data_IF_388423976152
#
_entry.id   IF_388423976152
#
_cell.length_a   1.000
_cell.length_b   1.000
_cell.length_c   1.000
_cell.angle_alpha   90.00
_cell.angle_beta   90.00
_cell.angle_gamma   90.00
#
_symmetry.space_group_name_H-M   'P 1'
#
loop_
_entity.id
_entity.type
_entity.pdbx_description
1 polymer ?
#
# COMPACT_ATOMS: atom_id res chain seq x y z
N UNK A 1 37.20 -6.83 9.86
CA UNK A 1 36.54 -6.86 11.36
C UNK A 1 34.71 -6.44 10.92
N UNK A 2 33.77 -7.46 10.50
CA UNK A 2 32.90 -7.73 10.74
C UNK A 2 31.78 -7.33 11.41
N UNK A 3 31.13 -6.31 11.93
CA UNK A 3 30.22 -6.46 13.20
C UNK A 3 28.83 -6.91 12.15
N UNK A 4 28.11 -7.26 12.92
CA UNK A 4 26.56 -8.06 12.39
C UNK A 4 25.46 -7.07 12.74
N UNK A 5 24.49 -6.58 11.92
CA UNK A 5 23.70 -5.49 12.19
C UNK A 5 22.12 -6.82 12.63
N UNK A 6 22.76 -7.15 13.92
CA UNK A 6 21.71 -8.18 14.54
C UNK A 6 20.98 -7.75 15.79
N UNK A 7 21.43 -6.63 16.07
CA UNK A 7 20.70 -5.80 17.53
C UNK A 7 19.33 -4.81 17.45
N UNK A 8 18.84 -4.43 16.60
CA UNK A 8 17.80 -4.05 16.71
C UNK A 8 16.28 -4.59 16.89
N UNK A 9 15.94 -5.81 17.28
CA UNK A 9 14.54 -6.46 17.53
C UNK A 9 14.59 -7.20 19.34
N UNK A 10 15.13 -6.52 20.13
CA UNK A 10 14.33 -7.07 21.49
C UNK A 10 14.58 -5.90 22.23
N UNK A 11 13.31 -5.01 22.52
CA UNK A 11 13.13 -4.66 23.69
C UNK A 11 11.79 -3.71 23.26
N UNK A 12 10.51 -4.45 23.97
CA UNK A 12 9.39 -3.85 24.57
C UNK A 12 8.30 -5.13 25.08
N UNK A 13 8.79 -5.66 26.14
CA UNK A 13 7.54 -6.15 26.82
C UNK A 13 8.09 -6.55 28.70
N UNK A 14 6.99 -5.93 28.98
CA UNK A 14 6.46 -6.23 30.61
C UNK A 14 6.85 -4.71 31.15
N UNK A 15 5.85 -4.52 31.70
CA UNK A 15 4.92 -4.43 33.27
C UNK A 15 3.93 -3.92 33.21
N UNK A 16 2.85 -4.69 33.68
CA UNK A 16 2.04 -5.21 34.64
C UNK A 16 1.30 -4.18 35.94
N UNK A 17 0.64 -4.85 36.45
CA UNK A 17 -0.09 -4.83 37.59
C UNK A 17 -1.15 -3.36 38.32
N UNK A 18 -2.01 -3.37 38.06
CA UNK A 18 -2.68 -4.22 39.84
C UNK A 18 -3.11 -2.95 40.75
N UNK A 19 -4.86 -3.15 40.99
CA UNK A 19 -4.99 -2.19 41.94
C UNK A 19 -6.47 -2.12 42.06
N UNK A 20 -7.18 -2.98 42.61
CA UNK A 20 -8.35 -2.87 43.34
C UNK A 20 -8.92 -1.93 44.05
N UNK A 21 -10.17 -1.30 44.05
CA UNK A 21 -10.75 -1.55 44.96
C UNK A 21 -12.63 -0.70 44.91
N UNK A 22 -13.15 -1.38 45.78
CA UNK A 22 -14.74 -1.72 46.09
C UNK A 22 -15.03 -0.37 46.21
N UNK A 23 -15.89 0.08 46.15
CA UNK A 23 -16.73 0.91 46.58
C UNK A 23 -18.87 1.26 46.46
N UNK A 24 -19.70 0.49 46.48
CA UNK A 24 -20.82 0.50 47.39
C UNK A 24 -21.92 1.26 46.70
N UNK A 25 -22.71 0.72 45.83
CA UNK A 25 -24.78 1.05 46.17
C UNK A 25 -24.80 2.43 46.99
N UNK A 26 -25.67 2.89 46.09
CA UNK A 26 -26.92 3.57 46.68
C UNK A 26 -28.76 3.44 45.75
N UNK A 27 -29.46 3.09 46.55
CA UNK A 27 -30.90 2.30 46.03
C UNK A 27 -31.63 3.48 45.53
N UNK A 28 -32.22 3.54 44.34
CA UNK A 28 -33.39 4.04 44.43
C UNK A 28 -34.52 5.10 43.36
N UNK A 29 -35.18 4.56 42.62
CA UNK A 29 -36.61 5.35 42.41
C UNK A 29 -37.36 4.52 41.12
N UNK A 30 -38.09 4.01 41.04
CA UNK A 30 -39.35 3.09 39.84
C UNK A 30 -39.81 4.14 39.54
N UNK A 31 -39.86 4.53 38.22
CA UNK A 31 -41.47 4.80 37.53
C UNK A 31 -41.42 4.36 36.32
N UNK A 32 -42.69 4.58 35.42
CA UNK A 32 -43.23 3.68 35.07
C UNK A 32 -43.35 3.63 33.47
N UNK A 33 -43.48 2.24 32.76
CA UNK A 33 -43.74 1.56 31.49
C UNK A 33 -44.33 3.05 29.90
N UNK A 34 -43.73 3.26 29.45
CA UNK A 34 -44.49 3.75 28.49
C UNK A 34 -44.13 3.02 27.06
N UNK A 35 -44.83 2.21 26.72
CA UNK A 35 -44.32 1.62 25.39
C UNK A 35 -44.06 2.58 24.15
N UNK A 36 -43.28 2.71 23.77
CA UNK A 36 -43.28 3.11 22.00
C UNK A 36 -42.63 2.13 21.35
N UNK A 37 -43.74 2.17 20.61
CA UNK A 37 -43.64 1.08 19.48
C UNK A 37 -42.85 1.70 18.20
N UNK A 38 -41.14 0.75 18.32
CA UNK A 38 -40.55 1.46 16.80
C UNK A 38 -40.80 1.53 16.27
N UNK A 39 -40.47 2.31 15.04
CA UNK A 39 -40.94 2.66 13.77
C UNK A 39 -40.36 1.84 12.82
N UNK A 40 -41.51 0.72 11.86
CA UNK A 40 -40.93 0.07 10.87
C UNK A 40 -39.25 0.40 10.01
N UNK A 41 -38.58 -0.26 10.08
CA UNK A 41 -37.46 0.30 9.12
C UNK A 41 -37.82 0.06 7.83
N UNK A 42 -38.15 1.18 7.22
CA UNK A 42 -38.62 1.26 5.49
C UNK A 42 -37.35 0.55 4.97
N UNK A 43 -37.25 0.01 4.02
CA UNK A 43 -36.55 -0.67 3.01
C UNK A 43 -35.68 1.28 1.96
N UNK A 44 -34.25 0.54 2.40
CA UNK A 44 -33.60 1.70 1.41
C UNK A 44 -33.87 2.25 -0.10
N UNK A 45 -34.56 3.18 -0.26
CA UNK A 45 -35.28 3.64 -1.36
C UNK A 45 -33.90 3.72 -2.58
N UNK A 46 -33.90 3.24 -3.65
CA UNK A 46 -33.01 2.77 -4.40
C UNK A 46 -32.20 4.65 -4.71
N UNK A 47 -32.82 5.28 -4.13
CA UNK A 47 -31.68 6.55 -4.01
C UNK A 47 -30.64 6.67 -3.11
N UNK A 48 -30.90 6.04 -1.70
CA UNK A 48 -29.95 5.97 -0.72
C UNK A 48 -29.29 5.20 -0.84
N UNK A 49 -29.87 4.07 -1.63
CA UNK A 49 -28.59 2.37 -2.07
C UNK A 49 -27.66 3.20 -3.55
N UNK A 50 -28.07 3.76 -4.06
CA UNK A 50 -26.78 4.68 -4.85
C UNK A 50 -26.33 5.55 -4.06
N UNK A 51 -26.79 6.30 -3.04
CA UNK A 51 -25.78 7.26 -2.74
C UNK A 51 -24.56 6.51 -1.34
N UNK A 52 -25.11 5.69 -0.94
CA UNK A 52 -24.34 4.57 -0.25
C UNK A 52 -23.08 4.04 -1.34
N UNK A 53 -23.87 3.56 -2.83
CA UNK A 53 -22.88 2.99 -3.54
C UNK A 53 -21.73 4.28 -4.18
N UNK A 54 -22.17 5.45 -3.97
CA UNK A 54 -21.45 6.48 -4.83
C UNK A 54 -20.63 6.43 -3.18
N UNK A 55 -20.81 6.13 -2.15
CA UNK A 55 -19.74 7.18 -0.96
C UNK A 55 -19.12 5.59 -0.34
N UNK A 56 -19.41 4.46 -1.04
CA UNK A 56 -18.39 3.32 -0.98
C UNK A 56 -17.28 3.33 -2.52
N UNK A 57 -17.65 3.65 -3.14
CA UNK A 57 -16.89 4.16 -4.82
C UNK A 57 -15.96 5.43 -4.51
N UNK A 58 -16.49 6.45 -3.51
CA UNK A 58 -15.39 7.33 -3.17
C UNK A 58 -14.56 7.05 -2.40
N UNK A 59 -14.76 6.01 -1.48
CA UNK A 59 -13.84 5.59 -0.02
C UNK A 59 -12.48 4.72 -0.49
N UNK A 60 -13.14 3.96 -1.96
CA UNK A 60 -12.03 2.92 -2.36
C UNK A 60 -11.38 4.01 -3.09
N UNK A 61 -11.75 4.44 -4.12
CA UNK A 61 -11.28 6.20 -5.20
C UNK A 61 -9.87 6.40 -4.40
N UNK A 62 -10.72 6.75 -2.97
CA UNK A 62 -9.86 7.41 -2.32
C UNK A 62 -8.59 7.35 -2.03
N UNK A 63 -8.59 6.00 -1.39
CA UNK A 63 -7.88 4.73 -1.58
C UNK A 63 -6.32 4.73 -2.38
N UNK A 64 -7.43 3.73 -3.27
CA UNK A 64 -6.40 3.87 -4.80
C UNK A 64 -5.67 5.06 -5.79
N UNK A 65 -6.00 6.74 -5.13
CA UNK A 65 -5.90 8.13 -5.15
C UNK A 65 -4.84 8.32 -4.17
N UNK A 66 -4.82 7.88 -2.95
CA UNK A 66 -3.54 8.02 -2.03
C UNK A 66 -2.23 6.98 -2.58
N UNK A 67 -2.54 5.64 -2.53
CA UNK A 67 -1.51 4.91 -3.30
C UNK A 67 -1.20 5.38 -5.14
N UNK A 68 -2.12 5.89 -5.96
CA UNK A 68 -1.79 6.77 -7.22
C UNK A 68 -0.89 8.07 -6.62
N UNK A 69 -1.53 8.60 -5.40
CA UNK A 69 -0.96 10.42 -5.42
C UNK A 69 0.08 10.19 -4.62
N UNK A 70 0.62 9.20 -3.85
CA UNK A 70 1.61 8.95 -3.55
C UNK A 70 2.95 8.24 -4.65
N UNK A 71 2.58 7.40 -5.25
CA UNK A 71 3.59 7.32 -6.38
C UNK A 71 3.65 8.64 -6.88
N UNK A 72 2.38 9.39 -7.82
CA UNK A 72 2.45 10.77 -8.54
C UNK A 72 2.55 11.49 -7.91
N UNK A 73 3.40 12.13 -6.45
CA UNK A 73 3.81 12.80 -5.67
C UNK A 73 5.36 12.47 -5.87
N UNK A 74 5.82 11.27 -5.46
CA UNK A 74 7.28 11.22 -5.89
C UNK A 74 7.33 11.45 -7.51
N UNK A 75 6.28 11.27 -8.35
CA UNK A 75 6.61 11.62 -10.02
C UNK A 75 6.44 12.91 -10.40
N UNK A 76 5.53 13.45 -9.92
CA UNK A 76 4.82 14.73 -10.52
C UNK A 76 5.59 16.04 -10.17
N UNK A 77 6.49 15.64 -9.13
CA UNK A 77 7.69 17.30 -9.04
C UNK A 77 8.57 17.06 -10.01
N UNK A 78 8.85 15.92 -10.92
CA UNK A 78 9.82 15.40 -11.88
C UNK A 78 9.23 15.73 -12.76
N UNK A 79 8.09 15.67 -13.20
CA UNK A 79 7.88 16.11 -14.63
C UNK A 79 7.69 17.77 -15.37
N UNK A 80 7.20 18.28 -14.20
CA UNK A 80 7.44 19.93 -14.06
C UNK A 80 8.61 20.56 -13.67
N UNK A 81 9.61 19.88 -13.70
CA UNK A 81 10.98 20.39 -13.99
C UNK A 81 11.50 20.13 -14.95
N UNK A 82 11.38 19.07 -16.05
CA UNK A 82 12.26 18.92 -16.65
C UNK A 82 10.97 19.43 -18.44
N UNK A 83 10.04 20.36 -18.28
CA UNK A 83 8.84 20.29 -19.22
C UNK A 83 8.67 21.80 -19.38
N UNK A 84 9.10 22.47 -19.29
CA UNK A 84 9.09 24.19 -19.18
C UNK A 84 7.51 24.73 -18.62
N UNK A 85 7.00 23.35 -18.57
CA UNK A 85 5.56 24.48 -18.08
C UNK A 85 5.71 24.67 -16.81
N UNK A 86 6.31 25.23 -15.89
CA UNK A 86 6.12 25.68 -14.70
C UNK A 86 6.12 27.74 -15.12
N UNK A 87 6.42 27.67 -16.50
CA UNK A 87 6.86 29.16 -16.79
C UNK A 87 5.05 29.97 -16.58
N UNK A 88 4.17 29.35 -16.82
CA UNK A 88 2.72 29.96 -16.72
C UNK A 88 1.01 29.42 -15.65
N UNK A 89 2.06 30.04 -14.71
CA UNK A 89 1.08 29.80 -13.58
C UNK A 89 1.07 30.86 -13.21
N UNK A 90 0.46 32.36 -13.19
CA UNK A 90 0.44 33.73 -12.85
C UNK A 90 -0.41 33.27 -11.07
N UNK A 91 0.15 32.42 -10.37
CA UNK A 91 -0.76 32.59 -8.91
C UNK A 91 0.44 33.20 -8.32
N UNK A 92 0.24 34.04 -7.34
CA UNK A 92 0.75 34.66 -6.23
C UNK A 92 1.19 33.81 -5.42
N UNK A 93 2.51 32.98 -5.81
CA UNK A 93 3.04 32.49 -4.61
C UNK A 93 2.82 33.11 -3.34
N UNK A 94 2.69 32.69 -2.07
CA UNK A 94 1.96 33.40 -0.73
C UNK A 94 4.03 33.49 0.11
N UNK A 95 4.73 33.35 -0.80
CA UNK A 95 6.65 33.28 -0.21
C UNK A 95 7.00 34.07 -1.73
N UNK A 96 8.11 35.11 -1.42
CA UNK A 96 9.11 35.65 -2.23
C UNK A 96 9.90 34.07 -2.82
N UNK A 97 10.44 34.71 -3.89
CA UNK A 97 11.34 33.72 -4.55
C UNK A 97 12.61 34.22 -4.62
N UNK A 98 14.03 33.61 -4.27
CA UNK A 98 15.13 34.38 -4.19
C UNK A 98 16.16 34.43 -5.68
N UNK A 99 15.58 33.77 -6.60
CA UNK A 99 15.91 33.58 -7.82
C UNK A 99 17.38 32.44 -7.69
N UNK A 100 18.21 32.32 -8.97
CA UNK A 100 19.81 31.90 -8.69
C UNK A 100 19.45 30.55 -9.16
N UNK A 101 20.99 29.82 -8.81
CA UNK A 101 20.94 28.21 -9.24
C UNK A 101 20.82 27.44 -8.12
N UNK A 102 20.62 26.71 -7.64
CA UNK A 102 20.70 25.61 -6.70
C UNK A 102 21.88 24.73 -6.83
N UNK A 103 22.07 24.03 -7.69
CA UNK A 103 23.19 23.40 -7.86
C UNK A 103 23.13 23.09 -9.67
N UNK A 104 24.29 22.47 -10.57
CA UNK A 104 24.42 21.78 -11.67
C UNK A 104 24.74 20.42 -11.40
N UNK A 105 24.06 20.15 -12.83
CA UNK A 105 24.20 18.63 -12.98
C UNK A 105 24.82 19.05 -14.21
N UNK A 106 25.96 17.96 -14.34
CA UNK A 106 26.77 17.73 -15.87
C UNK A 106 26.74 18.83 -16.62
N UNK A 107 26.82 20.22 -15.81
CA UNK A 107 26.59 21.59 -16.56
C UNK A 107 25.01 22.64 -16.51
N UNK A 108 24.09 21.82 -16.45
CA UNK A 108 22.73 21.82 -16.46
C UNK A 108 22.48 22.48 -15.10
N UNK A 109 21.86 23.60 -15.17
CA UNK A 109 21.55 24.71 -13.78
C UNK A 109 20.04 23.95 -13.51
N UNK A 110 19.79 23.62 -11.74
CA UNK A 110 18.55 23.31 -10.97
C UNK A 110 18.33 24.73 -10.76
N UNK A 111 17.04 26.00 -10.77
CA UNK A 111 16.91 26.80 -10.52
C UNK A 111 16.63 26.38 -8.80
N UNK A 112 16.88 27.97 -8.21
CA UNK A 112 16.66 27.88 -6.48
C UNK A 112 15.11 27.88 -6.60
N UNK A 113 14.42 28.70 -7.70
CA UNK A 113 12.65 28.53 -7.25
C UNK A 113 12.21 27.40 -7.49
N UNK A 114 13.06 26.27 -8.42
CA UNK A 114 12.35 24.88 -8.42
C UNK A 114 12.24 23.98 -7.08
N UNK A 115 13.44 24.22 -6.61
CA UNK A 115 14.01 23.91 -5.23
C UNK A 115 12.65 24.49 -4.28
N UNK A 116 12.88 25.74 -3.62
CA UNK A 116 12.23 26.77 -3.21
C UNK A 116 10.84 26.23 -3.51
N UNK A 117 9.67 26.06 -4.23
CA UNK A 117 8.64 25.28 -5.09
C UNK A 117 8.25 24.18 -4.14
N UNK A 118 9.06 23.38 -4.33
CA UNK A 118 9.38 21.98 -3.91
C UNK A 118 8.87 21.42 -2.39
N UNK A 119 10.28 22.39 -1.71
CA UNK A 119 10.17 22.33 -0.32
C UNK A 119 8.73 23.14 0.22
N UNK A 120 8.08 24.28 -0.67
CA UNK A 120 7.33 25.07 0.19
C UNK A 120 5.32 24.55 -0.87
N UNK A 121 5.82 23.67 -1.09
CA UNK A 121 4.63 22.77 -1.94
C UNK A 121 4.43 21.71 -0.12
N UNK A 122 4.95 21.17 0.05
CA UNK A 122 5.19 20.44 1.51
C UNK A 122 4.47 21.40 2.88
N UNK A 123 5.85 22.59 2.71
CA UNK A 123 5.63 23.24 3.93
C UNK A 123 4.26 23.73 4.03
N UNK A 124 3.34 24.56 3.38
CA UNK A 124 2.64 25.44 3.32
C UNK A 124 0.71 24.27 3.26
N UNK A 125 1.46 23.22 2.82
CA UNK A 125 0.03 22.19 3.09
C UNK A 125 0.07 21.79 3.93
N UNK A 126 0.94 20.96 4.91
CA UNK A 126 0.83 21.04 6.42
C UNK A 126 1.87 21.26 7.66
N UNK A 127 2.59 22.31 7.45
CA UNK A 127 3.79 22.89 7.84
C UNK A 127 3.85 24.04 8.19
N UNK A 128 2.73 24.86 8.19
CA UNK A 128 2.60 26.52 7.43
C UNK A 128 3.41 27.56 8.68
N UNK A 129 3.47 26.75 9.83
CA UNK A 129 4.17 27.45 10.85
C UNK A 129 5.59 26.97 11.06
N UNK A 130 6.67 28.19 11.57
CA UNK A 130 8.19 27.71 11.65
C UNK A 130 8.10 27.04 12.82
N UNK A 131 7.45 26.43 13.44
CA UNK A 131 7.52 25.85 14.89
C UNK A 131 7.56 24.68 14.44
N UNK A 132 6.30 24.26 13.49
CA UNK A 132 5.57 22.78 12.86
C UNK A 132 6.68 22.06 11.60
N UNK A 133 7.49 23.70 10.98
CA UNK A 133 8.37 22.75 9.91
C UNK A 133 9.48 22.62 10.94
N UNK A 134 10.06 23.37 11.78
CA UNK A 134 11.21 22.94 12.73
C UNK A 134 10.95 21.68 13.19
N UNK A 135 9.74 21.50 13.90
CA UNK A 135 9.50 19.94 14.84
C UNK A 135 9.71 19.15 13.74
N UNK A 136 9.22 19.28 12.31
CA UNK A 136 8.83 18.02 11.63
C UNK A 136 10.80 17.87 10.70
N UNK A 137 11.71 18.82 10.45
CA UNK A 137 12.56 18.82 10.28
C UNK A 137 13.38 18.26 11.16
N UNK A 138 13.38 18.31 12.25
CA UNK A 138 14.10 17.73 13.87
C UNK A 138 13.73 16.49 13.65
N UNK A 139 12.22 15.90 13.48
CA UNK A 139 11.83 14.53 13.57
C UNK A 139 12.68 13.47 12.60
N UNK A 140 13.01 13.83 11.59
CA UNK A 140 14.16 13.13 10.43
C UNK A 140 15.08 13.21 10.95
N UNK A 141 15.67 14.04 11.74
CA UNK A 141 17.03 14.39 11.86
C UNK A 141 17.85 15.43 11.15
N UNK A 142 16.98 16.64 10.20
CA UNK A 142 17.23 17.47 9.51
C UNK A 142 17.61 18.60 9.94
N UNK A 143 18.05 19.60 9.36
CA UNK A 143 18.27 20.79 8.72
C UNK A 143 17.59 21.72 7.69
N UNK A 144 17.19 22.77 6.84
CA UNK A 144 16.44 23.34 6.48
C UNK A 144 17.91 23.25 5.16
N UNK A 145 19.10 23.58 5.43
CA UNK A 145 20.14 22.87 4.49
C UNK A 145 20.21 21.40 4.32
N UNK A 146 19.81 20.46 4.74
CA UNK A 146 20.21 19.01 4.63
C UNK A 146 18.64 18.78 3.88
N UNK A 147 17.72 19.22 4.06
CA UNK A 147 16.57 19.18 3.42
C UNK A 147 16.48 19.33 2.12
N UNK A 148 17.37 20.52 2.03
CA UNK A 148 17.23 21.30 0.63
C UNK A 148 18.38 20.52 0.08
N UNK A 149 19.20 19.94 0.14
CA UNK A 149 20.06 19.47 -0.31
C UNK A 149 19.77 17.95 -0.79
N UNK A 150 18.65 17.32 -0.16
CA UNK A 150 17.83 16.19 -0.38
C UNK A 150 16.64 16.12 -1.64
N UNK A 151 15.70 17.47 -1.52
CA UNK A 151 15.28 17.77 -2.53
C UNK A 151 16.10 18.36 -4.06
N UNK A 152 17.54 18.71 -4.05
CA UNK A 152 18.60 18.91 -5.03
C UNK A 152 18.65 17.58 -5.37
N UNK A 153 19.09 16.43 -4.58
CA UNK A 153 19.40 14.94 -4.98
C UNK A 153 18.29 14.58 -5.48
N UNK A 154 17.05 14.39 -5.58
CA UNK A 154 15.89 14.14 -6.13
C UNK A 154 15.55 14.75 -7.03
N UNK A 155 15.98 16.41 -7.63
CA UNK A 155 15.76 16.95 -9.06
C UNK A 155 16.81 16.28 -9.61
N UNK A 156 17.96 16.21 -9.21
CA UNK A 156 19.44 15.87 -9.77
C UNK A 156 18.84 14.51 -10.68
N UNK A 157 18.48 13.49 -9.70
CA UNK A 157 18.58 11.69 -9.92
C UNK A 157 17.38 11.78 -11.19
N UNK A 158 16.55 12.91 -11.00
CA UNK A 158 15.53 12.64 -12.21
C UNK A 158 15.96 13.28 -13.89
N UNK A 159 16.82 14.44 -13.43
CA UNK A 159 17.45 15.08 -14.38
C UNK A 159 18.39 13.73 -15.06
N UNK A 160 19.00 13.14 -14.14
CA UNK A 160 19.42 11.91 -14.74
C UNK A 160 19.05 10.82 -15.33
N UNK A 161 17.67 10.35 -14.55
CA UNK A 161 17.21 9.18 -15.33
C UNK A 161 16.70 9.62 -16.94
N UNK A 162 16.12 10.95 -16.74
CA UNK A 162 15.37 11.50 -18.00
C UNK A 162 16.75 11.73 -19.35
N UNK A 163 18.49 11.77 -18.48
CA UNK A 163 19.22 11.91 -19.59
C UNK A 163 18.92 10.24 -20.50
N UNK A 164 19.01 9.66 -19.26
CA UNK A 164 19.27 7.94 -19.65
C UNK A 164 18.43 7.47 -20.72
N UNK A 165 17.13 8.20 -20.27
CA UNK A 165 15.91 7.61 -21.54
C UNK A 165 16.51 8.15 -22.77
N UNK A 166 17.15 9.35 -23.15
CA UNK A 166 17.33 9.55 -24.25
C UNK A 166 18.98 8.84 -24.70
N UNK A 167 20.09 8.16 -23.78
CA UNK A 167 20.92 7.86 -24.07
C UNK A 167 20.58 6.24 -24.39
N UNK A 168 19.86 5.74 -23.78
CA UNK A 168 19.16 4.18 -24.39
C UNK A 168 17.93 4.36 -25.04
N UNK A 169 17.50 5.35 -25.93
CA UNK A 169 16.82 5.88 -26.93
C UNK A 169 15.85 5.12 -26.43
N UNK A 170 14.96 5.00 -25.63
CA UNK A 170 13.89 5.06 -24.61
C UNK A 170 12.76 6.33 -25.31
N UNK A 171 11.51 5.43 -25.34
CA UNK A 171 10.52 6.33 -26.82
C UNK A 171 9.03 5.66 -25.73
N UNK A 172 8.28 6.77 -25.64
CA UNK A 172 6.85 6.09 -25.44
C UNK A 172 5.95 6.38 -26.56
N UNK A 173 5.33 5.54 -27.15
CA UNK A 173 4.52 5.42 -28.38
C UNK A 173 2.92 6.24 -27.81
N UNK A 174 2.80 6.74 -28.88
CA UNK A 174 0.77 7.22 -28.55
C UNK A 174 0.25 5.86 -28.20
N UNK A 175 0.52 4.73 -29.01
CA UNK A 175 0.20 3.36 -28.37
C UNK A 175 -0.17 2.99 -27.07
N UNK A 176 1.25 3.01 -26.59
CA UNK A 176 1.37 2.92 -25.06
C UNK A 176 0.40 3.96 -24.44
N UNK A 177 0.57 4.90 -24.60
CA UNK A 177 -0.33 5.91 -23.73
C UNK A 177 -2.00 5.39 -23.83
N UNK A 178 -2.48 6.13 -24.90
CA UNK A 178 -3.88 4.87 -25.11
C UNK A 178 -4.53 3.63 -24.80
N UNK A 179 -3.41 2.82 -24.18
CA UNK A 179 -3.59 1.64 -24.12
C UNK A 179 -2.77 1.75 -22.39
N UNK A 180 -2.56 2.81 -21.73
CA UNK A 180 -2.03 3.08 -20.05
C UNK A 180 -3.39 3.96 -19.53
N UNK A 181 -3.78 4.81 -20.84
CA UNK A 181 -5.23 5.38 -20.54
C UNK A 181 -6.26 4.71 -20.25
N UNK A 182 -6.65 3.62 -21.63
CA UNK A 182 -7.54 2.83 -21.05
C UNK A 182 -7.35 1.84 -20.25
N UNK A 183 -6.49 1.47 -19.29
CA UNK A 183 -6.66 0.56 -18.35
C UNK A 183 -6.90 1.18 -17.22
N UNK A 184 -6.37 2.34 -17.10
CA UNK A 184 -6.87 3.44 -15.76
C UNK A 184 -8.31 3.78 -15.98
N UNK A 185 -9.31 4.10 -16.92
CA UNK A 185 -10.37 4.11 -17.24
C UNK A 185 -10.60 2.74 -16.84
N UNK A 186 -10.47 1.76 -17.50
CA UNK A 186 -11.19 0.10 -16.92
C UNK A 186 -11.31 -0.01 -15.40
N UNK A 187 -9.59 0.01 -14.69
CA UNK A 187 -9.51 -0.04 -13.19
C UNK A 187 -10.25 1.14 -12.26
N UNK A 188 -10.65 2.12 -12.86
CA UNK A 188 -12.03 2.97 -12.45
C UNK A 188 -13.05 2.80 -12.04
N UNK A 189 -13.46 1.63 -13.33
CA UNK A 189 -14.82 0.84 -13.19
C UNK A 189 -15.33 1.37 -14.82
N UNK A 190 -14.63 2.07 -15.67
CA UNK A 190 -14.88 1.61 -17.36
C UNK A 190 -15.63 2.96 -17.46
N UNK A 191 -15.97 4.21 -16.83
CA UNK A 191 -16.43 5.21 -16.95
C UNK A 191 -15.60 6.09 -17.58
N UNK A 192 -14.93 6.87 -18.31
CA UNK A 192 -14.11 7.75 -18.62
C UNK A 192 -14.50 8.66 -18.21
N UNK A 193 -15.57 9.21 -18.30
CA UNK A 193 -16.43 10.86 -17.95
C UNK A 193 -15.96 10.87 -16.39
N UNK A 194 -16.52 9.93 -15.80
CA UNK A 194 -16.25 9.82 -14.11
C UNK A 194 -14.85 9.89 -13.82
N UNK A 195 -14.22 9.12 -14.43
CA UNK A 195 -11.94 9.15 -14.39
C UNK A 195 -12.04 10.56 -14.16
N UNK A 196 -12.43 11.36 -15.57
CA UNK A 196 -11.71 12.75 -15.97
C UNK A 196 -12.11 13.57 -14.71
N UNK A 197 -13.45 13.50 -14.68
CA UNK A 197 -14.09 14.39 -13.36
C UNK A 197 -12.98 14.08 -12.12
N UNK A 198 -12.97 12.84 -11.57
CA UNK A 198 -12.31 12.32 -10.53
C UNK A 198 -10.52 13.21 -10.51
N UNK A 199 -9.99 12.63 -11.52
CA UNK A 199 -8.74 13.38 -11.59
C UNK A 199 -8.37 15.26 -11.65
N UNK A 200 -9.90 15.72 -12.18
CA UNK A 200 -9.91 17.14 -12.13
C UNK A 200 -10.11 17.55 -10.60
N UNK A 201 -11.13 16.48 -9.74
CA UNK A 201 -11.14 17.32 -8.50
C UNK A 201 -9.70 16.88 -7.33
N UNK A 202 -8.80 16.74 -8.23
CA UNK A 202 -7.73 16.02 -7.08
C UNK A 202 -6.21 17.19 -7.96
N UNK A 203 -6.87 18.30 -9.48
CA UNK A 203 -5.84 19.17 -9.88
C UNK A 203 -5.05 18.78 -10.91
N UNK A 204 -5.80 17.31 -11.80
CA UNK A 204 -5.24 17.13 -13.00
C UNK A 204 -5.97 17.79 -13.95
N UNK A 205 -5.39 17.61 -15.62
CA UNK A 205 -6.22 17.69 -16.18
C UNK A 205 -6.13 16.39 -16.85
N UNK A 206 -6.32 15.65 -18.11
CA UNK A 206 -6.24 14.90 -18.73
C UNK A 206 -4.88 14.82 -19.45
N UNK A 207 -4.17 16.11 -19.87
CA UNK A 207 -3.19 16.31 -20.60
C UNK A 207 -1.95 16.05 -19.24
N UNK A 208 -1.84 16.48 -18.11
CA UNK A 208 -0.98 16.08 -17.16
C UNK A 208 -0.67 15.25 -16.37
N UNK A 209 -2.14 14.37 -16.44
CA UNK A 209 -2.20 12.89 -16.15
C UNK A 209 -1.69 12.07 -17.31
N UNK A 210 -1.70 12.20 -19.05
CA UNK A 210 -1.06 11.46 -19.82
C UNK A 210 0.46 11.75 -19.48
N UNK A 211 1.01 13.02 -19.42
CA UNK A 211 2.54 13.51 -18.99
C UNK A 211 3.12 12.60 -18.31
N UNK A 212 2.18 12.68 -16.74
CA UNK A 212 2.98 11.26 -15.95
C UNK A 212 2.40 10.20 -16.27
N UNK A 213 1.69 9.71 -16.86
CA UNK A 213 1.72 8.23 -17.75
C UNK A 213 3.06 7.98 -18.29
N UNK A 214 2.99 8.75 -19.46
CA UNK A 214 4.50 8.81 -20.27
C UNK A 214 5.86 8.89 -19.16
N UNK A 215 6.08 9.67 -18.47
CA UNK A 215 7.18 9.47 -17.72
C UNK A 215 7.26 8.18 -16.84
N UNK A 216 6.27 7.98 -16.37
CA UNK A 216 6.26 6.50 -15.63
C UNK A 216 6.50 5.25 -16.22
N UNK A 217 6.21 5.43 -18.07
CA UNK A 217 6.72 4.15 -18.76
C UNK A 217 7.73 4.33 -19.65
N UNK A 218 8.45 5.61 -19.49
CA UNK A 218 9.78 5.88 -20.36
C UNK A 218 10.31 5.05 -18.79
N UNK A 219 9.97 5.76 -17.70
CA UNK A 219 11.16 4.85 -16.77
C UNK A 219 10.82 3.78 -16.63
N UNK A 220 9.91 2.77 -17.08
CA UNK A 220 9.45 1.65 -16.46
C UNK A 220 10.48 0.86 -17.88
N UNK A 221 10.34 1.43 -18.75
CA UNK A 221 10.54 0.80 -20.52
C UNK A 221 12.40 1.07 -20.37
N UNK A 222 13.18 2.52 -19.20
CA UNK A 222 14.02 2.41 -19.13
C UNK A 222 14.84 1.23 -17.90
N UNK A 223 13.91 0.99 -17.07
CA UNK A 223 14.31 -0.17 -16.15
C UNK A 223 14.24 -1.72 -16.62
N UNK A 224 13.56 -2.08 -17.86
CA UNK A 224 13.58 -3.49 -18.10
C UNK A 224 14.49 -2.90 -19.44
N UNK A 225 15.23 -2.31 -19.61
CA UNK A 225 16.42 -1.72 -21.01
C UNK A 225 17.51 -1.95 -20.10
N UNK A 226 17.63 -1.99 -18.88
CA UNK A 226 18.90 -1.68 -17.93
C UNK A 226 18.70 -2.85 -16.53
N UNK A 227 17.99 -3.42 -16.50
CA UNK A 227 17.37 -4.30 -15.82
C UNK A 227 16.80 -5.66 -16.14
N UNK A 228 16.96 -6.04 -17.65
CA UNK A 228 15.74 -7.36 -17.97
C UNK A 228 15.66 -8.32 -17.01
N UNK A 229 14.25 -8.81 -16.57
CA UNK A 229 13.62 -9.63 -16.04
C UNK A 229 13.96 -10.98 -16.51
N UNK A 230 15.23 -11.40 -15.38
CA UNK A 230 15.78 -13.17 -16.01
C UNK A 230 14.84 -14.09 -15.24
N UNK A 231 14.01 -15.49 -15.68
CA UNK A 231 13.72 -16.06 -14.72
C UNK A 231 14.75 -16.72 -13.58
N UNK A 232 14.86 -17.18 -12.44
CA UNK A 232 15.91 -17.54 -11.79
C UNK A 232 15.67 -19.35 -12.42
N UNK A 233 17.31 -19.91 -12.18
CA UNK A 233 16.95 -21.18 -12.70
C UNK A 233 16.54 -22.15 -11.51
N UNK A 234 16.26 -23.63 -11.89
CA UNK A 234 15.76 -24.02 -11.04
C UNK A 234 16.53 -24.40 -9.81
N UNK A 235 17.88 -24.43 -9.95
CA UNK A 235 19.06 -24.81 -8.71
C UNK A 235 19.11 -23.59 -7.85
N UNK A 236 18.62 -22.24 -8.20
CA UNK A 236 18.16 -20.81 -7.70
C UNK A 236 17.08 -20.77 -6.66
N UNK A 237 16.04 -21.11 -6.91
CA UNK A 237 14.66 -21.64 -6.90
C UNK A 237 15.10 -23.05 -5.20
N UNK A 238 15.66 -23.82 -5.61
CA UNK A 238 15.59 -25.12 -4.90
C UNK A 238 16.88 -24.67 -3.64
N UNK A 239 17.51 -23.51 -4.13
CA UNK A 239 18.82 -23.50 -3.08
C UNK A 239 17.85 -21.85 -1.96
N UNK A 240 17.49 -21.12 -2.55
CA UNK A 240 16.33 -20.33 -1.88
C UNK A 240 15.39 -21.13 -0.95
N UNK A 241 14.62 -22.28 -1.31
CA UNK A 241 13.38 -22.75 -0.54
C UNK A 241 14.34 -23.48 0.48
N UNK A 242 16.06 -24.18 0.54
CA UNK A 242 16.37 -24.69 1.59
C UNK A 242 16.92 -24.00 2.40
N UNK A 243 17.23 -22.58 1.92
CA UNK A 243 17.65 -21.43 3.07
C UNK A 243 16.67 -21.15 3.82
N UNK A 244 15.51 -21.15 3.18
CA UNK A 244 13.99 -20.39 3.76
C UNK A 244 13.30 -21.77 4.18
N UNK A 245 13.56 -22.92 4.32
CA UNK A 245 12.52 -24.04 4.51
C UNK A 245 11.88 -23.94 5.71
N UNK A 246 12.24 -23.19 6.82
CA UNK A 246 11.47 -22.85 7.63
C UNK A 246 10.24 -22.21 7.40
N UNK A 247 9.96 -21.30 6.75
CA UNK A 247 9.38 -20.27 6.05
C UNK A 247 8.41 -21.19 5.14
N UNK A 248 8.42 -21.89 4.54
CA UNK A 248 7.37 -22.63 3.37
C UNK A 248 7.25 -24.17 3.80
N UNK A 249 7.75 -25.09 4.47
CA UNK A 249 7.62 -26.47 5.33
C UNK A 249 6.40 -25.89 6.17
N UNK A 250 5.65 -26.85 6.04
CA UNK A 250 4.29 -27.25 6.67
C UNK A 250 3.45 -26.01 5.69
N UNK A 251 3.44 -25.11 4.70
CA UNK A 251 2.52 -24.52 4.10
C UNK A 251 1.33 -25.43 3.88
N UNK A 252 0.07 -24.73 4.07
CA UNK A 252 -0.97 -25.35 3.69
C UNK A 252 -1.68 -24.94 2.72
N UNK A 253 -2.40 -25.04 2.01
CA UNK A 253 -3.00 -24.12 0.91
C UNK A 253 -4.74 -24.94 1.39
N UNK A 254 -5.96 -23.62 1.14
CA UNK A 254 -6.96 -24.42 1.48
C UNK A 254 -8.03 -23.70 0.65
N UNK A 255 -9.47 -23.69 0.94
CA UNK A 255 -10.61 -23.58 0.56
C UNK A 255 -11.51 -23.26 1.43
N UNK A 256 -12.10 -22.13 1.70
CA UNK A 256 -13.23 -21.81 2.45
C UNK A 256 -14.23 -21.32 2.27
N UNK A 257 -15.54 -21.60 2.96
CA UNK A 257 -16.65 -20.89 3.00
C UNK A 257 -16.92 -19.84 3.54
N UNK A 258 -17.02 -18.57 3.40
CA UNK A 258 -17.48 -17.44 4.75
C UNK A 258 -18.74 -17.32 4.28
N UNK A 259 -19.47 -17.38 5.56
CA UNK A 259 -20.89 -16.69 5.77
C UNK A 259 -20.54 -15.18 6.90
N UNK A 260 -20.88 -14.68 6.16
CA UNK A 260 -20.78 -13.30 6.71
C UNK A 260 -21.72 -12.50 7.82
N UNK A 261 -21.03 -12.01 9.01
CA UNK A 261 -22.14 -11.62 10.17
C UNK A 261 -21.44 -9.96 10.00
N UNK A 262 -22.62 -8.76 9.50
CA UNK A 262 -21.95 -7.70 10.32
C UNK A 262 -21.98 -7.48 11.55
N UNK A 263 -20.87 -6.15 11.82
CA UNK A 263 -20.31 -5.78 13.00
C UNK A 263 -20.80 -5.58 13.80
N UNK A 264 -22.32 -4.83 13.53
CA UNK A 264 -23.44 -4.64 14.51
C UNK A 264 -24.44 -5.34 14.78
N UNK A 265 -24.15 -6.98 14.02
CA UNK A 265 -25.20 -7.82 14.27
C UNK A 265 -26.20 -8.16 15.71
N UNK A 266 -26.67 -8.62 15.60
CA UNK A 266 -27.33 -8.79 17.29
C UNK A 266 -27.23 -9.91 17.59
N UNK A 267 -27.41 -10.85 18.27
CA UNK A 267 -26.78 -12.18 19.25
C UNK A 267 -28.23 -13.19 18.36
N UNK A 268 -28.88 -13.00 17.91
CA UNK A 268 -30.12 -13.42 17.61
C UNK A 268 -29.53 -13.72 16.12
N UNK A 269 -29.35 -12.50 15.10
CA UNK A 269 -29.05 -12.70 13.65
C UNK A 269 -27.67 -13.68 13.71
N UNK A 270 -26.77 -13.36 14.65
CA UNK A 270 -25.44 -13.96 14.75
C UNK A 270 -25.92 -15.58 14.98
N UNK A 271 -26.74 -16.06 15.36
CA UNK A 271 -26.98 -17.41 15.95
C UNK A 271 -27.94 -17.69 14.78
N UNK A 272 -28.73 -17.29 13.72
CA UNK A 272 -29.35 -17.67 12.38
C UNK A 272 -27.80 -17.95 11.49
N UNK A 273 -27.35 -16.77 11.30
CA UNK A 273 -26.00 -17.14 10.27
C UNK A 273 -24.99 -18.50 10.43
N UNK A 274 -24.81 -18.32 12.11
CA UNK A 274 -24.25 -19.59 12.54
C UNK A 274 -25.14 -21.39 12.21
N UNK A 275 -26.27 -21.11 12.62
CA UNK A 275 -27.26 -22.62 12.43
C UNK A 275 -26.83 -22.98 10.45
N UNK A 276 -27.13 -21.03 9.68
CA UNK A 276 -27.13 -21.86 8.41
C UNK A 276 -25.83 -22.31 7.91
N UNK A 277 -24.27 -21.54 8.96
CA UNK A 277 -23.23 -22.44 8.49
C UNK A 277 -23.28 -23.94 8.70
N UNK A 278 -23.51 -23.95 10.08
CA UNK A 278 -23.72 -25.52 10.65
C UNK A 278 -24.62 -26.67 9.44
N UNK A 279 -25.39 -26.23 9.11
CA UNK A 279 -26.48 -26.85 7.70
C UNK A 279 -25.53 -27.40 6.77
N UNK A 280 -24.47 -26.51 6.48
CA UNK A 280 -23.65 -26.24 4.87
C UNK A 280 -22.52 -27.56 5.86
N UNK A 281 -22.04 -26.86 6.60
CA UNK A 281 -20.76 -27.82 7.23
C UNK A 281 -21.54 -29.71 7.61
N UNK A 282 -22.57 -29.75 7.61
CA UNK A 282 -23.62 -31.04 8.19
C UNK A 282 -23.28 -31.59 6.50
N UNK A 283 -24.06 -30.93 5.38
CA UNK A 283 -24.38 -31.51 4.47
C UNK A 283 -22.77 -31.83 3.43
N UNK A 284 -21.70 -31.04 4.02
CA UNK A 284 -20.75 -31.44 3.22
C UNK A 284 -20.12 -32.99 4.00
N UNK A 285 -20.23 -32.92 5.14
CA UNK A 285 -19.75 -34.07 6.26
C UNK A 285 -20.67 -35.21 5.81
N UNK A 286 -21.61 -35.30 5.56
CA UNK A 286 -22.32 -36.56 4.61
C UNK A 286 -22.44 -36.58 3.21
N UNK A 287 -21.13 -35.82 3.03
CA UNK A 287 -21.10 -36.10 1.39
C UNK A 287 -22.58 -35.60 0.46
N UNK A 288 -23.36 -35.01 0.49
CA UNK A 288 -24.38 -34.43 -0.12
C UNK A 288 -24.52 -33.45 -0.95
N UNK A 289 -23.14 -32.65 -0.63
CA UNK A 289 -22.41 -31.41 -1.57
C UNK A 289 -21.15 -31.77 -1.33
N UNK A 290 -20.19 -31.34 -2.57
CA UNK A 290 -19.16 -31.81 -2.52
C UNK A 290 -18.71 -29.49 -2.16
N UNK A 291 -17.78 -29.75 -1.56
CA UNK A 291 -16.81 -28.53 -0.54
C UNK A 291 -17.06 -27.57 -1.71
N UNK A 292 -16.28 -27.34 -3.15
CA UNK A 292 -16.43 -26.38 -4.02
C UNK A 292 -17.55 -25.89 -4.45
N UNK A 293 -18.65 -27.30 -4.65
CA UNK A 293 -19.71 -26.72 -5.25
C UNK A 293 -20.95 -25.84 -3.78
N UNK A 294 -20.59 -26.28 -2.50
CA UNK A 294 -21.05 -25.57 -1.25
C UNK A 294 -20.24 -24.42 -1.62
N UNK A 295 -19.14 -23.60 -1.22
CA UNK A 295 -17.97 -22.76 -1.89
C UNK A 295 -19.42 -21.53 -2.74
N UNK A 296 -19.31 -22.16 -3.72
CA UNK A 296 -19.84 -21.16 -5.04
C UNK A 296 -20.99 -20.57 -4.53
N UNK A 297 -21.61 -21.58 -3.82
CA UNK A 297 -23.38 -21.47 -3.67
C UNK A 297 -24.15 -20.81 -2.54
N UNK A 298 -22.57 -20.77 -1.60
CA UNK A 298 -23.01 -20.44 -0.31
C UNK A 298 -22.55 -19.18 0.58
N UNK A 299 -20.62 -19.22 -0.16
CA UNK A 299 -19.99 -18.49 0.47
C UNK A 299 -20.34 -16.94 -0.47
N UNK A 300 -19.87 -15.90 0.91
CA UNK A 300 -19.94 -14.51 0.37
C UNK A 300 -18.41 -13.87 0.40
N UNK A 301 -17.94 -14.73 0.21
CA UNK A 301 -16.42 -14.31 -0.16
C UNK A 301 -15.83 -14.25 -1.84
N UNK A 302 -15.42 -13.50 -1.77
CA UNK A 302 -14.56 -13.40 -3.13
C UNK A 302 -14.21 -14.37 -4.20
N UNK A 303 -13.54 -15.80 -3.19
CA UNK A 303 -13.08 -16.85 -3.88
C UNK A 303 -14.64 -17.80 -4.40
N UNK A 304 -15.73 -17.75 -3.89
CA UNK A 304 -16.45 -18.47 -4.15
C UNK A 304 -16.82 -18.61 -5.50
N UNK A 305 -16.14 -18.12 -6.69
CA UNK A 305 -16.31 -18.66 -8.09
C UNK A 305 -15.37 -19.85 -7.85
N UNK A 306 -14.41 -19.60 -7.66
CA UNK A 306 -13.17 -20.28 -7.80
C UNK A 306 -13.16 -21.09 -6.36
N UNK A 307 -14.67 -21.89 -5.85
CA UNK A 307 -14.92 -23.00 -5.00
C UNK A 307 -14.18 -22.74 -3.33
N UNK A 308 -13.72 -21.36 -3.76
CA UNK A 308 -13.70 -21.32 -2.15
C UNK A 308 -11.98 -21.04 -2.03
N UNK A 309 -10.87 -21.56 -3.30
CA UNK A 309 -9.56 -21.41 -2.95
C UNK A 309 -9.30 -20.08 -2.86
N UNK A 310 -8.30 -20.06 -1.56
CA UNK A 310 -7.48 -19.02 -1.27
C UNK A 310 -6.44 -18.86 -1.47
N UNK A 311 -5.85 -20.20 -1.63
CA UNK A 311 -4.34 -20.13 -1.48
C UNK A 311 -3.36 -20.79 -0.59
N UNK A 312 -2.52 -20.48 -0.56
CA UNK A 312 -1.40 -20.94 0.57
C UNK A 312 -1.04 -19.90 1.92
N UNK A 313 -1.28 -20.43 2.50
CA UNK A 313 -1.38 -19.71 4.29
C UNK A 313 0.15 -19.15 4.66
N UNK A 314 1.07 -19.63 3.79
CA UNK A 314 2.73 -19.02 4.08
C UNK A 314 2.89 -17.90 3.12
N UNK A 315 2.12 -17.66 2.31
CA UNK A 315 1.63 -16.63 0.83
C UNK A 315 0.63 -15.82 1.11
N UNK A 316 -0.34 -15.86 2.37
CA UNK A 316 -1.55 -15.53 2.64
C UNK A 316 -1.26 -14.94 3.75
N UNK A 317 -1.82 -13.62 3.84
CA UNK A 317 -2.03 -13.07 5.96
C UNK A 317 -3.47 -14.01 5.91
N UNK A 318 -3.82 -14.70 6.92
CA UNK A 318 -4.76 -14.79 7.27
C UNK A 318 -4.95 -14.58 9.24
N UNK A 319 -6.02 -14.42 9.27
CA UNK A 319 -6.43 -13.88 10.82
C UNK A 319 -6.25 -15.22 11.17
N UNK A 320 -5.91 -14.72 12.61
CA UNK A 320 -5.56 -16.12 13.86
C UNK A 320 -6.34 -17.35 13.70
N UNK A 321 -7.18 -16.87 14.15
CA UNK A 321 -8.70 -17.92 14.17
C UNK A 321 -8.43 -18.79 12.76
N UNK A 322 -8.34 -17.91 11.84
CA UNK A 322 -8.68 -19.35 10.78
C UNK A 322 -7.19 -20.02 10.56
N UNK A 323 -6.04 -19.07 10.48
CA UNK A 323 -4.82 -20.29 10.76
C UNK A 323 -4.47 -20.77 11.90
N UNK A 324 -5.32 -20.87 12.87
CA UNK A 324 -5.02 -21.92 14.22
C UNK A 324 -5.74 -23.19 13.66
N UNK A 325 -6.92 -23.02 13.23
CA UNK A 325 -8.09 -24.32 12.35
C UNK A 325 -7.45 -24.67 11.48
N UNK A 326 -7.16 -23.61 10.39
CA UNK A 326 -6.07 -24.32 9.46
C UNK A 326 -4.78 -25.55 9.91
N UNK A 327 -4.17 -24.44 10.34
CA UNK A 327 -2.99 -25.43 11.08
C UNK A 327 -3.07 -27.28 11.20
N UNK A 328 -4.49 -27.27 11.62
CA UNK A 328 -4.59 -28.54 12.22
C UNK A 328 -5.17 -29.32 11.49
N UNK A 329 -5.17 -29.09 10.44
CA UNK A 329 -5.97 -29.90 9.26
C UNK A 329 -4.69 -30.73 8.55
N UNK A 330 -5.48 -31.78 8.22
CA UNK A 330 -4.19 -32.59 6.87
C UNK A 330 -5.28 -32.69 5.83
N UNK A 331 -4.62 -33.01 4.26
CA UNK A 331 -4.84 -32.73 3.25
C UNK A 331 -6.45 -33.33 3.23
N UNK A 332 -7.34 -32.77 2.37
CA UNK A 332 -8.66 -33.04 2.22
C UNK A 332 -9.52 -33.04 3.46
N UNK A 333 -9.07 -32.78 4.80
CA UNK A 333 -9.69 -32.73 6.09
C UNK A 333 -10.74 -31.14 6.27
N UNK A 334 -11.86 -31.27 6.40
CA UNK A 334 -12.88 -30.16 6.33
C UNK A 334 -12.62 -29.55 7.66
N UNK A 335 -12.60 -28.64 8.38
CA UNK A 335 -13.09 -27.59 9.79
C UNK A 335 -14.52 -27.97 10.55
N UNK A 336 -13.97 -27.89 11.55
CA UNK A 336 -15.94 -27.77 12.42
C UNK A 336 -15.97 -25.72 11.57
N UNK A 337 -16.72 -25.31 12.15
CA UNK A 337 -17.00 -23.71 12.10
C UNK A 337 -16.28 -23.29 12.90
N UNK A 338 -15.55 -22.05 11.84
CA UNK A 338 -14.05 -21.28 12.66
C UNK A 338 -14.91 -19.69 12.88
N UNK A 339 -14.98 -19.14 13.86
CA UNK A 339 -15.86 -18.06 13.85
C UNK A 339 -14.34 -16.88 13.78
N UNK A 340 -14.51 -15.88 13.18
CA UNK A 340 -13.75 -14.97 12.99
C UNK A 340 -14.20 -13.60 13.22
N UNK A 341 -13.87 -12.54 12.73
CA UNK A 341 -14.12 -10.75 12.67
C UNK A 341 -15.12 -10.95 11.93
N UNK A 342 -15.25 -11.45 10.79
CA UNK A 342 -15.93 -11.81 9.34
C UNK A 342 -16.90 -12.42 9.91
N UNK A 343 -17.12 -13.50 10.18
CA UNK A 343 -18.58 -14.27 10.40
C UNK A 343 -17.92 -16.02 11.05
N UNK A 344 -18.70 -16.80 10.13
CA UNK A 344 -18.25 -17.78 10.09
C UNK A 344 -17.51 -18.77 8.83
N UNK A 345 -16.54 -19.28 9.06
CA UNK A 345 -15.81 -19.93 8.34
C UNK A 345 -15.96 -21.52 7.90
N UNK A 346 -16.32 -22.23 6.85
CA UNK A 346 -15.88 -23.90 6.98
C UNK A 346 -14.18 -23.87 5.99
N UNK A 347 -13.60 -24.46 6.68
CA UNK A 347 -12.26 -24.54 5.74
C UNK A 347 -11.92 -25.90 5.54
N UNK A 348 -11.29 -26.04 4.16
CA UNK A 348 -10.50 -27.36 3.86
C UNK A 348 -9.25 -27.20 3.73
N UNK A 349 -8.27 -28.15 4.17
CA UNK A 349 -7.09 -28.04 3.63
C UNK A 349 -7.20 -28.96 2.34
N UNK A 350 -6.52 -28.48 1.43
CA UNK A 350 -6.50 -28.87 -0.29
C UNK A 350 -5.03 -29.56 -0.78
N UNK A 351 -4.11 -28.82 -0.14
CA UNK A 351 -2.62 -29.32 -0.34
C UNK A 351 -1.54 -28.89 0.72
N UNK A 352 -1.21 -30.01 1.34
CA UNK A 352 0.19 -29.65 2.13
C UNK A 352 1.79 -29.85 1.54
N UNK A 353 2.62 -28.88 2.02
CA UNK A 353 3.67 -28.67 1.70
C UNK A 353 4.49 -28.91 2.75
N UNK A 354 5.29 -30.23 3.03
CA UNK A 354 6.05 -30.42 4.43
C UNK A 354 6.84 -31.43 4.04
N UNK A 355 8.32 -30.94 3.85
CA UNK A 355 9.48 -31.82 3.70
C UNK A 355 10.97 -31.18 4.43
N UNK A 356 11.50 -32.28 4.35
CA UNK A 356 13.27 -31.94 5.22
C UNK A 356 14.03 -31.23 3.80
N UNK A 357 14.04 -31.50 3.27
CA UNK A 357 14.80 -30.73 2.43
C UNK A 357 14.50 -30.33 1.00
N UNK A 358 14.24 -29.63 -0.12
CA UNK A 358 13.84 -29.79 -1.49
C UNK A 358 15.31 -30.65 -2.12
N UNK A 359 14.66 -31.30 -3.37
CA UNK A 359 15.56 -31.55 -4.29
C UNK A 359 15.60 -31.87 -5.37
N UNK A 360 13.86 -31.49 -5.59
CA UNK A 360 13.57 -31.56 -7.00
C UNK A 360 12.63 -30.15 -7.02
N UNK A 361 11.83 -29.62 -7.65
CA UNK A 361 10.88 -28.35 -8.00
C UNK A 361 10.03 -29.34 -8.14
N UNK A 362 9.70 -30.48 -8.86
CA UNK A 362 8.59 -31.36 -8.69
C UNK A 362 8.13 -31.93 -7.93
N UNK A 363 9.10 -31.66 -6.46
CA UNK A 363 8.26 -31.72 -4.77
C UNK A 363 7.60 -30.80 -4.82
N UNK A 364 7.94 -29.65 -5.50
CA UNK A 364 7.34 -27.95 -4.86
C UNK A 364 6.25 -28.00 -5.21
N UNK A 365 5.14 -27.30 -5.03
CA UNK A 365 4.01 -27.02 -5.10
C UNK A 365 3.98 -25.70 -6.05
N UNK A 366 3.10 -25.79 -7.62
CA UNK A 366 3.08 -24.13 -8.37
C UNK A 366 3.36 -23.56 -7.83
N UNK A 367 2.28 -23.38 -7.06
CA UNK A 367 1.94 -22.00 -6.54
C UNK A 367 2.88 -21.43 -5.30
N UNK A 368 3.99 -22.16 -4.62
CA UNK A 368 4.87 -22.24 -3.55
C UNK A 368 6.24 -21.75 -4.46
N UNK A 369 6.12 -22.59 -6.11
CA UNK A 369 7.71 -22.42 -6.78
C UNK A 369 7.13 -21.06 -7.84
N UNK A 370 6.50 -20.99 -8.12
CA UNK A 370 5.61 -19.78 -9.39
C UNK A 370 6.41 -18.58 -8.04
N UNK A 371 5.23 -18.03 -6.48
CA UNK A 371 5.44 -17.09 -5.84
C UNK A 371 7.29 -16.99 -5.62
N UNK A 372 8.34 -18.12 -5.45
CA UNK A 372 9.65 -17.93 -5.57
C UNK A 372 10.23 -17.13 -6.10
N UNK A 373 9.40 -17.97 -7.54
CA UNK A 373 10.63 -18.04 -8.93
C UNK A 373 10.37 -16.17 -8.83
N UNK A 374 9.34 -15.71 -8.98
CA UNK A 374 8.70 -14.14 -8.92
C UNK A 374 9.08 -13.44 -8.58
N UNK A 375 9.05 -13.79 -7.18
CA UNK A 375 9.74 -13.00 -5.90
C UNK A 375 11.34 -12.91 -6.28
N UNK A 376 12.35 -13.91 -6.49
CA UNK A 376 13.47 -13.93 -6.75
C UNK A 376 13.88 -12.81 -8.50
N UNK A 377 13.00 -13.22 -9.42
CA UNK A 377 13.10 -12.51 -10.44
C UNK A 377 12.83 -10.39 -10.25
N UNK A 378 11.93 -10.13 -9.63
CA UNK A 378 11.99 -9.02 -8.69
C UNK A 378 12.99 -8.97 -7.76
N UNK A 379 13.42 -9.72 -7.19
CA UNK A 379 14.34 -8.94 -6.47
C UNK A 379 16.25 -9.07 -7.03
N UNK A 380 16.25 -9.98 -8.23
CA UNK A 380 17.35 -9.52 -9.23
C UNK A 380 17.20 -8.39 -9.94
N UNK A 381 15.94 -8.59 -10.46
CA UNK A 381 15.50 -6.77 -11.33
C UNK A 381 16.01 -5.43 -10.30
N UNK A 382 15.47 -5.97 -9.00
CA UNK A 382 15.59 -4.49 -8.08
C UNK A 382 17.33 -3.94 -8.23
N UNK A 383 17.93 -5.45 -7.84
CA UNK A 383 19.40 -5.25 -7.03
C UNK A 383 20.04 -4.46 -8.58
N UNK A 384 20.02 -5.29 -9.88
CA UNK A 384 20.64 -4.42 -11.02
C UNK A 384 20.74 -3.39 -11.30
N UNK A 385 19.21 -3.15 -11.47
CA UNK A 385 18.78 -1.58 -11.41
C UNK A 385 19.27 -0.63 -10.61
N UNK A 386 19.27 -1.04 -8.92
CA UNK A 386 19.46 -0.13 -8.08
C UNK A 386 21.39 0.30 -8.31
N UNK A 387 22.24 -1.18 -8.77
CA UNK A 387 23.40 -1.24 -9.00
C UNK A 387 24.34 -0.01 -10.26
N UNK A 388 22.98 -0.57 -11.32
CA UNK A 388 23.25 0.57 -12.73
C UNK A 388 22.84 2.06 -11.80
N UNK A 389 21.69 2.09 -11.40
CA UNK A 389 21.54 3.18 -11.22
C UNK A 389 22.75 4.29 -10.22
N UNK A 390 23.12 3.77 -9.47
CA UNK A 390 24.13 3.87 -8.45
C UNK A 390 25.46 4.55 -9.04
N UNK A 391 25.86 3.43 -10.33
CA UNK A 391 27.23 3.77 -11.45
C UNK A 391 26.79 4.54 -12.17
N UNK A 392 25.40 5.01 -12.60
CA UNK A 392 25.22 6.02 -13.29
C UNK A 392 25.34 7.70 -12.74
N UNK A 393 24.61 7.66 -11.48
CA UNK A 393 24.68 8.73 -11.02
C UNK A 393 25.59 9.45 -10.28
N UNK A 394 26.71 8.22 -9.79
CA UNK A 394 27.78 8.53 -9.39
C UNK A 394 29.45 9.15 -10.46
N UNK A 395 29.07 8.70 -11.95
CA UNK A 395 29.35 9.17 -12.71
C UNK A 395 29.24 10.59 -13.46
N UNK A 396 27.81 11.13 -12.69
CA UNK A 396 27.44 13.06 -13.08
C UNK A 396 28.58 13.81 -11.97
N UNK A 397 28.32 14.87 -12.83
CA UNK A 397 29.33 16.15 -11.86
C UNK A 397 28.40 16.55 -11.70
N UNK A 398 27.48 16.66 -9.87
CA UNK A 398 26.70 17.28 -9.04
C UNK A 398 27.60 18.58 -8.65
N UNK A 399 27.39 19.79 -8.68
CA UNK A 399 27.92 20.90 -7.24
C UNK A 399 26.57 21.65 -7.31
N UNK A 400 26.13 21.26 -5.60
CA UNK A 400 25.48 22.22 -5.21
C UNK A 400 25.79 23.33 -4.37
N UNK A 401 24.82 24.30 -4.98
CA UNK A 401 25.54 25.90 -4.51
C UNK A 401 25.25 26.37 -2.97
N UNK A 402 25.85 26.99 -2.12
CA UNK A 402 25.31 27.05 -0.50
C UNK A 402 23.53 27.59 -0.89
N UNK A 403 23.15 27.80 0.16
CA UNK A 403 21.46 27.84 0.65
C UNK A 403 21.48 29.26 0.74
N UNK A 404 20.68 29.91 -0.04
CA UNK A 404 20.68 31.95 0.06
C UNK A 404 20.07 32.08 1.65
N UNK A 405 20.42 32.96 2.28
CA UNK A 405 19.60 33.32 3.74
C UNK A 405 17.99 33.27 3.89
N UNK A 406 18.00 33.97 2.59
CA UNK A 406 16.52 34.47 2.36
C UNK A 406 15.53 33.78 1.92
N UNK A 407 15.53 32.39 1.86
CA UNK A 407 14.78 31.44 1.37
C UNK A 407 13.59 31.15 2.32
N UNK A 408 12.33 30.82 2.00
CA UNK A 408 11.18 31.01 3.00
C UNK A 408 10.98 29.65 3.51
N UNK A 409 11.41 28.75 3.64
CA UNK A 409 11.89 27.54 4.50
C UNK A 409 12.95 27.45 5.28
N UNK A 410 13.95 28.28 5.10
CA UNK A 410 14.80 28.42 6.47
C UNK A 410 14.21 29.19 7.90
N UNK A 411 14.51 28.07 8.64
CA UNK A 411 13.90 28.39 9.63
C UNK A 411 14.80 28.33 11.26
N UNK A 412 14.48 28.49 12.66
CA UNK A 412 15.62 28.69 13.29
C UNK A 412 15.04 26.85 13.93
N UNK A 413 16.16 25.86 13.99
CA UNK A 413 15.67 24.57 14.46
C UNK A 413 15.27 24.76 16.14
N UNK A 414 15.58 26.18 16.81
CA UNK A 414 15.55 26.06 18.17
C UNK A 414 13.93 26.13 18.22
N UNK A 415 13.23 26.48 17.00
CA UNK A 415 11.69 26.65 17.16
C UNK A 415 10.62 25.38 17.14
N UNK A 416 11.84 24.22 17.17
CA UNK A 416 11.27 22.76 17.19
C UNK A 416 10.90 22.44 18.70
N UNK A 417 11.25 23.28 19.96
CA UNK A 417 11.00 23.03 21.30
C UNK A 417 9.61 23.52 21.39
N UNK A 418 9.09 24.60 20.60
CA UNK A 418 8.01 25.69 21.30
C UNK A 418 6.80 24.86 20.51
N UNK A 419 6.64 23.82 19.73
CA UNK A 419 5.75 22.56 19.87
C UNK A 419 5.59 21.48 20.89
N UNK A 420 6.71 21.40 21.86
CA UNK A 420 6.42 20.31 23.08
C UNK A 420 5.65 20.83 23.95
N UNK A 421 5.85 22.44 24.22
CA UNK A 421 5.05 23.54 25.58
C UNK A 421 3.64 23.29 25.45
N UNK A 422 2.84 23.53 23.97
CA UNK A 422 1.80 23.29 23.80
C UNK A 422 0.84 22.51 23.73
N UNK A 423 1.35 20.90 23.40
CA UNK A 423 0.86 19.39 23.83
C UNK A 423 0.76 18.98 24.85
N UNK A 424 1.24 19.88 25.79
CA UNK A 424 1.27 19.70 27.72
C UNK A 424 0.72 20.46 28.63
N UNK A 425 -0.31 21.44 27.80
CA UNK A 425 -2.23 22.03 28.30
C UNK A 425 -2.78 21.84 27.70
#
# INVERSE_FOLDING_TARGET
MKKSVNDMVARNAATSSDGSEEGTMAVGRRNPKVKREAPEASEPTKKQVKEARKEKLSKTAKIVLVAIGILAMLLSVTAMACSGVLNEVNKEEPYELTGGVAATVNGVNIKEDTVTNQIMSLRTGSYDKDADWAAYLASQGLTPESYRENVIDGIARQYLLVEAEKEYGITVSQEDLDKAWKDAVKNYGGDEKAFVEMIEQVGFTKDTYLENIKSSLAQQKLKDEVAPAEKPSDEEIITYLNENLSTYSGARRSSHILFKVAEDATDEQRAKVEAEAQKVLDQINAGEIEFAKAAKKYSEDSSADKGGDVGWDKLTTFVPEYQDALSKLGVDQVSGLVKTTYGYHIIKCTELFEVQAVTSLDEVPEGIRTYVSDMLESQAVATTYGEWLTDYTEKAEIKINPMPENVPYNVDMKKASEKKDDSAK
#
